data_IF_937506051909
#
_entry.id   IF_937506051909
#
_cell.length_a   1.000
_cell.length_b   1.000
_cell.length_c   1.000
_cell.angle_alpha   90.00
_cell.angle_beta   90.00
_cell.angle_gamma   90.00
#
_symmetry.space_group_name_H-M   'P 1'
#
loop_
_entity.id
_entity.type
_entity.pdbx_description
1 polymer ?
#
# COMPACT_ATOMS: atom_id res chain seq x y z
N UNK A 1 11.67 4.28 -0.89
CA UNK A 1 11.75 2.85 -0.88
C UNK A 1 12.53 2.43 -2.45
N UNK A 2 13.47 1.58 -1.49
CA UNK A 2 14.50 1.20 -2.82
C UNK A 2 14.26 0.49 -3.49
N UNK A 3 14.96 0.22 -4.81
CA UNK A 3 14.64 -0.39 -6.40
C UNK A 3 14.95 -1.81 -5.69
N UNK A 4 14.50 -3.06 -6.33
CA UNK A 4 14.50 -4.24 -6.03
C UNK A 4 14.10 -4.93 -4.70
N UNK A 5 13.63 -3.83 -3.33
CA UNK A 5 14.07 -4.14 -1.88
C UNK A 5 12.57 -4.86 -1.78
N UNK A 6 12.20 -5.86 -1.09
CA UNK A 6 10.66 -6.43 -1.27
C UNK A 6 10.33 -5.84 -0.11
N UNK A 7 9.19 -5.08 0.27
CA UNK A 7 8.97 -4.81 1.44
C UNK A 7 6.90 -5.74 1.60
N UNK A 8 7.15 -6.26 2.55
CA UNK A 8 6.03 -6.87 3.19
C UNK A 8 5.34 -6.31 3.67
N UNK A 9 4.07 -5.88 3.40
CA UNK A 9 2.95 -5.06 4.37
C UNK A 9 2.31 -6.27 5.05
N UNK A 10 1.81 -6.19 5.98
CA UNK A 10 0.82 -6.94 7.08
C UNK A 10 -0.58 -6.14 7.75
N UNK A 11 -1.26 -6.23 6.93
CA UNK A 11 -2.84 -5.34 7.44
C UNK A 11 -3.30 -6.12 8.41
N UNK A 12 -3.94 -5.47 9.45
CA UNK A 12 -5.08 -5.63 10.17
C UNK A 12 -6.52 -4.41 10.39
N UNK A 13 -7.54 -5.25 10.01
CA UNK A 13 -8.85 -4.65 9.85
C UNK A 13 -9.16 -4.88 11.35
N UNK A 14 -9.42 -3.08 11.71
CA UNK A 14 -9.48 -2.82 13.69
C UNK A 14 -10.81 -2.92 13.72
N UNK A 15 -11.77 -2.60 12.60
CA UNK A 15 -12.89 -2.26 12.83
C UNK A 15 -13.94 -4.07 13.08
N UNK A 16 -14.48 -3.86 14.63
CA UNK A 16 -15.41 -5.01 14.41
C UNK A 16 -16.91 -4.91 14.01
N UNK A 17 -17.63 -3.87 13.01
CA UNK A 17 -18.20 -4.40 12.27
C UNK A 17 -18.37 -4.86 11.17
N UNK A 18 -19.22 -5.88 11.31
CA UNK A 18 -19.80 -6.64 10.30
C UNK A 18 -19.60 -5.93 8.55
N UNK A 19 -18.91 -6.37 7.67
CA UNK A 19 -18.88 -6.06 6.55
C UNK A 19 -18.13 -4.61 6.15
N UNK A 20 -17.37 -4.30 7.32
CA UNK A 20 -16.12 -3.52 7.35
C UNK A 20 -15.05 -3.74 6.46
N UNK A 21 -14.79 -2.50 5.88
CA UNK A 21 -13.63 -2.60 4.61
C UNK A 21 -12.57 -1.67 5.40
N UNK A 22 -11.29 -2.33 5.72
CA UNK A 22 -9.96 -1.49 5.55
C UNK A 22 -9.36 -1.21 4.43
N UNK A 23 -8.54 -0.14 4.19
CA UNK A 23 -7.87 0.01 3.00
C UNK A 23 -5.76 0.25 3.65
N UNK A 24 -5.27 -0.50 2.59
CA UNK A 24 -4.35 0.53 2.77
C UNK A 24 -3.61 1.36 1.37
N UNK A 25 -3.36 2.46 1.39
CA UNK A 25 -2.59 3.52 0.02
C UNK A 25 -1.34 3.97 0.22
N UNK A 26 -0.67 3.62 -0.92
CA UNK A 26 0.54 4.20 -1.37
C UNK A 26 0.46 5.33 -1.79
N UNK A 27 0.16 7.10 -1.61
CA UNK A 27 -0.13 8.06 -2.16
C UNK A 27 1.17 8.50 -2.49
N UNK A 28 1.54 9.23 -3.73
CA UNK A 28 2.56 9.89 -4.08
C UNK A 28 2.20 10.89 -5.75
N UNK A 29 0.67 11.00 -5.22
CA UNK A 29 -0.07 12.75 -5.81
C UNK A 29 -0.21 13.89 -5.24
N UNK A 30 0.74 14.61 -5.74
CA UNK A 30 0.56 15.91 -4.75
C UNK A 30 -0.69 16.76 -4.80
N UNK A 31 -1.41 16.47 -6.04
CA UNK A 31 -2.55 16.84 -6.51
C UNK A 31 -3.60 16.17 -5.26
N UNK A 32 -3.73 15.14 -5.03
CA UNK A 32 -4.75 14.02 -4.26
C UNK A 32 -4.18 14.38 -2.82
N UNK A 33 -3.12 14.58 -2.69
CA UNK A 33 -2.07 15.13 -1.33
C UNK A 33 -1.78 15.80 -1.29
N UNK A 34 -2.30 16.88 -0.80
CA UNK A 34 -1.17 18.46 -0.97
C UNK A 34 -0.06 18.89 0.39
N UNK A 35 -0.24 17.50 1.14
CA UNK A 35 1.41 17.70 1.53
C UNK A 35 2.32 17.42 0.84
N UNK A 36 2.17 16.83 0.14
CA UNK A 36 3.37 16.75 -0.61
C UNK A 36 3.63 17.56 -2.01
N UNK A 37 4.84 18.02 -2.24
CA UNK A 37 5.08 18.95 -3.29
C UNK A 37 5.70 18.55 -4.53
N UNK A 38 5.97 17.44 -4.94
CA UNK A 38 6.02 16.97 -6.36
C UNK A 38 5.25 15.83 -6.83
N UNK A 39 4.62 15.42 -7.34
CA UNK A 39 4.32 13.88 -8.47
C UNK A 39 5.52 12.76 -8.10
N UNK A 40 5.34 12.02 -7.85
CA UNK A 40 6.53 11.06 -7.93
C UNK A 40 5.56 9.52 -8.34
N UNK A 41 6.54 8.89 -9.77
CA UNK A 41 6.07 8.32 -10.39
C UNK A 41 6.06 6.64 -9.70
N UNK A 42 5.05 6.35 -9.39
CA UNK A 42 5.18 4.51 -8.55
C UNK A 42 5.18 3.90 -9.41
N UNK A 43 6.50 3.25 -9.94
CA UNK A 43 6.20 1.45 -10.33
C UNK A 43 6.72 0.37 -9.52
N UNK A 44 6.13 -0.93 -9.37
CA UNK A 44 6.85 -2.01 -9.10
C UNK A 44 6.14 -3.37 -9.34
N UNK A 45 6.34 -4.44 -8.94
CA UNK A 45 6.11 -5.62 -8.89
C UNK A 45 5.14 -5.68 -7.09
N UNK A 46 3.91 -6.51 -7.64
CA UNK A 46 2.96 -7.05 -6.33
C UNK A 46 2.84 -8.36 -6.50
N UNK A 47 3.28 -8.74 -5.07
CA UNK A 47 3.15 -10.62 -5.30
C UNK A 47 2.64 -11.07 -3.41
N UNK A 48 2.58 -12.15 -3.38
CA UNK A 48 2.39 -12.04 -1.96
C UNK A 48 1.15 -12.14 -1.15
N UNK A 49 0.27 -12.12 -1.84
CA UNK A 49 -1.38 -11.97 -1.40
C UNK A 49 -1.47 -13.20 -0.78
N UNK A 50 -1.68 -12.86 0.85
CA UNK A 50 -1.91 -13.67 1.61
C UNK A 50 -3.47 -13.29 2.02
N UNK A 51 -4.06 -14.37 3.03
CA UNK A 51 -5.08 -14.26 4.06
C UNK A 51 -6.40 -13.85 3.75
N UNK A 52 -6.40 -12.28 3.88
CA UNK A 52 -8.29 -11.85 3.62
C UNK A 52 -7.72 -10.21 2.74
N UNK A 53 -6.09 -10.83 2.04
CA UNK A 53 -5.74 -9.72 0.88
C UNK A 53 -5.71 -10.57 -0.01
N UNK A 54 -6.77 -10.17 -0.91
CA UNK A 54 -6.81 -10.44 -2.08
C UNK A 54 -6.49 -9.73 -3.33
N UNK A 55 -5.30 -10.24 -4.65
CA UNK A 55 -5.18 -9.65 -5.60
C UNK A 55 -5.94 -8.24 -6.58
N UNK A 56 -7.32 -8.42 -6.54
CA UNK A 56 -8.57 -8.39 -7.09
C UNK A 56 -8.93 -7.08 -6.71
N UNK A 57 -8.34 -6.87 -5.07
CA UNK A 57 -8.07 -5.61 -4.45
C UNK A 57 -7.57 -4.84 -4.78
N UNK A 58 -6.48 -4.76 -5.56
CA UNK A 58 -5.23 -3.89 -6.00
C UNK A 58 -6.00 -3.11 -6.91
N UNK A 59 -5.44 -1.80 -6.46
CA UNK A 59 -5.97 -0.46 -7.84
C UNK A 59 -4.42 0.29 -7.78
N UNK A 60 -4.22 0.22 -9.16
CA UNK A 60 -3.06 1.16 -9.40
C UNK A 60 -3.54 2.28 -10.22
N UNK A 61 -2.50 3.41 -10.03
CA UNK A 61 -2.52 4.98 -10.82
C UNK A 61 -1.15 4.86 -10.95
N UNK A 62 -0.71 5.68 -11.93
CA UNK A 62 1.01 6.35 -12.17
C UNK A 62 1.52 6.58 -10.48
N UNK A 63 0.90 7.03 -9.70
CA UNK A 63 1.54 8.15 -8.69
C UNK A 63 0.65 7.50 -7.36
N UNK A 64 0.71 6.11 -7.53
CA UNK A 64 0.04 5.41 -6.06
C UNK A 64 -0.64 4.13 -6.56
N UNK A 65 -1.33 3.44 -5.38
CA UNK A 65 -1.99 2.18 -5.31
C UNK A 65 -2.64 1.79 -4.24
N UNK A 66 -3.72 1.15 -4.13
CA UNK A 66 -4.35 0.95 -3.18
C UNK A 66 -5.33 -0.44 -2.99
N UNK A 67 -4.68 -1.03 -1.97
CA UNK A 67 -5.53 -2.55 -1.44
C UNK A 67 -6.32 -2.13 -0.19
N UNK A 68 -7.49 -2.88 -0.73
CA UNK A 68 -8.66 -3.50 0.17
C UNK A 68 -8.23 -4.77 1.14
N UNK A 69 -9.06 -4.26 1.72
CA UNK A 69 -8.65 -5.90 3.14
C UNK A 69 -10.47 -5.67 3.74
N UNK A 70 -10.96 -7.24 3.29
CA UNK A 70 -12.43 -7.36 3.13
C UNK A 70 -12.60 -7.99 4.92
N UNK A 71 -11.34 -8.94 5.09
CA UNK A 71 -11.81 -9.52 6.28
C UNK A 71 -10.76 -9.08 7.19
N UNK A 72 -10.57 -9.84 8.47
CA UNK A 72 -9.73 -9.52 9.65
C UNK A 72 -8.19 -9.36 9.37
N UNK A 73 -7.56 -9.49 8.11
CA UNK A 73 -6.61 -9.15 8.28
C UNK A 73 -5.83 -10.27 7.11
N UNK A 74 -4.32 -9.69 6.85
CA UNK A 74 -3.58 -10.50 5.39
C UNK A 74 -2.72 -9.46 5.10
N UNK A 75 -1.49 -9.97 4.06
CA UNK A 75 -0.64 -8.94 3.67
C UNK A 75 -0.44 -9.45 2.51
N UNK A 76 0.49 -8.72 1.75
CA UNK A 76 0.56 -8.40 0.26
C UNK A 76 2.24 -7.84 0.31
N UNK A 77 2.74 -8.21 -0.73
CA UNK A 77 4.29 -7.65 -0.98
C UNK A 77 4.53 -6.65 -2.22
N UNK A 78 5.07 -5.44 -2.38
CA UNK A 78 5.39 -4.83 -2.80
C UNK A 78 6.90 -4.34 -3.40
N UNK A 79 7.48 -4.59 -4.54
CA UNK A 79 8.94 -4.34 -5.06
C UNK A 79 9.12 -3.38 -5.50
N UNK A 80 9.42 -2.17 -5.44
CA UNK A 80 9.43 -1.20 -6.51
C UNK A 80 10.90 -1.81 -7.66
N UNK A 81 10.29 -1.01 -8.69
CA UNK A 81 11.06 -1.02 -9.92
C UNK A 81 12.29 -0.23 -10.42
N UNK A 82 11.77 0.90 -9.37
CA UNK A 82 12.65 1.97 -9.32
C UNK A 82 12.36 3.19 -7.82
N UNK A 83 13.76 3.12 -7.70
CA UNK A 83 13.95 3.83 -5.93
C UNK A 83 12.85 5.15 -5.96
N UNK A 84 11.71 4.87 -4.83
CA UNK A 84 11.12 6.27 -4.73
C UNK A 84 11.92 6.84 -3.48
N UNK A 85 11.68 7.90 -4.03
CA UNK A 85 12.49 8.68 -2.27
C UNK A 85 11.70 9.40 -1.74
N UNK A 86 12.57 9.52 -0.49
CA UNK A 86 11.93 9.94 1.05
C UNK A 86 11.37 11.08 0.97
N UNK A 87 10.22 11.03 1.60
CA UNK A 87 9.28 12.79 1.46
C UNK A 87 8.82 12.83 0.41
N UNK A 88 8.18 11.90 -0.69
CA UNK A 88 7.63 11.92 -1.72
C UNK A 88 6.52 11.27 -2.05
N UNK A 89 5.99 10.20 -0.79
CA UNK A 89 4.84 9.47 -0.57
C UNK A 89 4.41 9.20 0.74
N UNK A 90 3.47 9.21 0.88
CA UNK A 90 2.79 8.76 2.06
C UNK A 90 1.62 7.37 1.92
N UNK A 91 1.83 7.08 3.28
CA UNK A 91 0.87 5.44 3.36
C UNK A 91 0.24 5.98 4.23
N UNK A 92 -0.58 5.62 3.93
CA UNK A 92 -2.08 5.58 4.34
C UNK A 92 -2.52 4.31 4.64
N UNK A 93 -3.82 4.30 5.67
CA UNK A 93 -4.49 3.08 6.40
C UNK A 93 -5.50 3.70 7.57
N UNK A 94 -6.55 2.70 7.18
CA UNK A 94 -8.05 3.16 8.09
C UNK A 94 -8.02 1.45 9.35
N UNK A 95 -6.86 0.76 9.07
CA UNK A 95 -6.33 -0.24 9.87
C UNK A 95 -5.34 -0.22 10.48
N UNK A 96 -4.50 -1.10 11.15
CA UNK A 96 -3.38 -1.12 11.43
C UNK A 96 -2.39 -1.93 10.23
N UNK A 97 -1.26 -1.22 10.23
CA UNK A 97 -0.08 -1.31 9.41
C UNK A 97 1.00 -2.33 9.66
N UNK A 98 1.58 -3.10 9.66
CA UNK A 98 3.04 -3.99 10.01
C UNK A 98 3.99 -3.95 8.68
N UNK A 99 4.93 -3.40 8.71
CA UNK A 99 6.54 -3.40 7.79
C UNK A 99 7.18 -4.32 8.18
N UNK A 100 7.64 -5.04 6.81
CA UNK A 100 8.68 -6.07 7.52
C UNK A 100 9.47 -5.54 5.94
N UNK A 101 10.69 -5.46 6.37
CA UNK A 101 11.57 -4.53 4.71
C UNK A 101 13.11 -6.28 4.79
N UNK A 102 12.94 -6.79 3.44
CA UNK A 102 13.51 -8.03 3.42
C UNK A 102 14.90 -7.73 2.46
#
# INVERSE_FOLDING_TARGET
>A
MTAGQQYLFELENTATEIGSVAYFTLEANSTANQNLLTQTPIAGTFGGFLQDVDEGSLQENLYGFSVSLFGKGGSFTFTPTTTIPANTYYLKTTGRVGLEIS
#
